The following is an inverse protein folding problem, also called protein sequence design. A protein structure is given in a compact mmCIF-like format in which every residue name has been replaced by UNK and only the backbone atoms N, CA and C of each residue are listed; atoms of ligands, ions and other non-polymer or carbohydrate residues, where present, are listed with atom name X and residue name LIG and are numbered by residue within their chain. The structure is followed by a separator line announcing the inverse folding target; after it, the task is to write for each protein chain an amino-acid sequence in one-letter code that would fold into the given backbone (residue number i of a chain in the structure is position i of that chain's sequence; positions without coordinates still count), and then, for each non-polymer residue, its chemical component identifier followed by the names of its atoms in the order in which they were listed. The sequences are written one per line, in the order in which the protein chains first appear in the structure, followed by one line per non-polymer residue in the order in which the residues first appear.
data_IF_221131915594
#
_entry.id   IF_221131915594
#
_cell.length_a   1.000
_cell.length_b   1.000
_cell.length_c   1.000
_cell.angle_alpha   90.00
_cell.angle_beta   90.00
_cell.angle_gamma   90.00
#
_symmetry.space_group_name_H-M   'P 1'
#
loop_
_entity.id
_entity.type
_entity.pdbx_description
1 polymer ?
#
# COMPACT_ATOMS: atom_id res chain seq x y z
N UNK A 1 -4.97 -46.44 -8.10
CA UNK A 1 -4.39 -45.22 -8.56
C UNK A 1 -4.91 -43.83 -8.49
N UNK A 2 -4.51 -43.36 -7.78
CA UNK A 2 -5.43 -41.91 -6.65
C UNK A 2 -4.75 -40.82 -7.59
N UNK A 3 -5.22 -39.98 -8.75
CA UNK A 3 -4.08 -38.83 -9.20
C UNK A 3 -4.80 -37.77 -8.14
N UNK A 4 -3.71 -37.42 -7.64
CA UNK A 4 -3.79 -36.29 -6.61
C UNK A 4 -3.46 -35.00 -7.68
N UNK A 5 -4.50 -33.65 -7.87
CA UNK A 5 -4.59 -32.70 -8.77
C UNK A 5 -3.16 -32.07 -8.21
N UNK A 6 -2.63 -31.48 -9.80
CA UNK A 6 -1.63 -31.20 -9.59
C UNK A 6 -1.40 -29.53 -9.20
N UNK A 7 -0.72 -28.95 -8.15
CA UNK A 7 -0.24 -27.70 -7.75
C UNK A 7 0.12 -27.28 -8.84
N UNK A 8 -1.17 -26.45 -9.72
CA UNK A 8 -0.80 -25.83 -10.70
C UNK A 8 0.03 -24.58 -9.86
N UNK A 9 1.34 -24.57 -10.73
CA UNK A 9 2.41 -23.46 -10.49
C UNK A 9 1.74 -22.59 -10.27
N UNK A 10 1.31 -21.53 -9.31
CA UNK A 10 0.61 -20.14 -9.03
C UNK A 10 1.45 -18.90 -9.79
N UNK A 11 1.33 -18.40 -10.55
CA UNK A 11 1.85 -17.07 -11.32
C UNK A 11 2.38 -16.74 -10.11
N UNK A 12 3.28 -15.85 -9.97
CA UNK A 12 4.30 -15.68 -8.74
C UNK A 12 3.43 -14.13 -8.41
N UNK A 13 3.08 -14.18 -7.28
CA UNK A 13 2.16 -13.09 -6.46
C UNK A 13 2.87 -12.97 -5.10
N UNK A 14 3.13 -11.38 -5.70
CA UNK A 14 4.34 -10.98 -4.80
C UNK A 14 3.22 -10.03 -3.48
N UNK A 15 3.82 -10.62 -1.97
CA UNK A 15 3.23 -9.69 -0.98
C UNK A 15 3.98 -8.90 -0.69
N UNK A 16 3.55 -7.31 -0.63
CA UNK A 16 4.35 -6.21 -0.37
C UNK A 16 4.33 -6.92 1.73
N UNK A 17 5.76 -6.36 1.78
CA UNK A 17 6.02 -6.61 3.49
C UNK A 17 5.62 -4.91 3.83
N UNK A 18 5.21 -4.93 4.99
CA UNK A 18 4.51 -4.12 5.75
C UNK A 18 5.78 -2.90 6.49
N UNK A 19 6.04 -1.94 6.58
CA UNK A 19 6.36 -0.75 6.56
C UNK A 19 6.08 0.31 8.05
N UNK A 20 6.42 0.00 9.13
CA UNK A 20 6.02 0.79 10.51
C UNK A 20 6.76 1.85 10.30
N UNK A 21 7.45 2.42 9.65
CA UNK A 21 8.37 3.36 9.72
C UNK A 21 7.55 4.95 9.71
N UNK A 22 6.30 5.00 8.82
CA UNK A 22 5.44 6.39 8.93
C UNK A 22 4.46 6.07 10.83
N UNK A 23 4.00 5.14 10.90
CA UNK A 23 3.19 4.91 12.35
C UNK A 23 4.41 5.41 13.49
N UNK A 24 5.47 4.52 13.29
CA UNK A 24 6.65 5.27 14.64
C UNK A 24 7.04 6.15 14.40
N UNK A 25 7.59 7.00 13.23
CA UNK A 25 7.39 8.34 13.11
C UNK A 25 6.54 9.57 14.02
N UNK A 26 5.44 8.66 13.44
CA UNK A 26 4.11 10.15 14.12
C UNK A 26 4.15 9.62 15.90
N UNK A 27 4.32 8.41 15.77
CA UNK A 27 4.04 8.42 17.74
C UNK A 27 5.20 9.07 18.09
N UNK A 28 6.34 9.07 17.82
CA UNK A 28 7.50 9.47 18.05
C UNK A 28 7.53 11.37 18.07
N UNK A 29 7.20 11.67 17.16
CA UNK A 29 6.56 13.46 16.78
C UNK A 29 5.23 13.67 17.67
N UNK A 30 4.63 12.35 18.17
CA UNK A 30 3.17 12.70 19.00
C UNK A 30 3.37 13.38 20.09
N UNK A 31 4.81 12.69 20.64
CA UNK A 31 5.03 12.75 22.22
C UNK A 31 5.11 14.21 22.89
N UNK A 32 6.11 14.43 22.21
CA UNK A 32 6.79 16.13 22.58
C UNK A 32 5.58 16.92 21.97
N UNK A 33 4.62 16.70 21.08
CA UNK A 33 3.25 17.66 20.82
C UNK A 33 2.30 17.63 21.81
N UNK A 34 2.24 16.50 22.36
CA UNK A 34 1.26 16.48 23.75
C UNK A 34 1.65 17.33 24.83
N UNK A 35 2.93 17.25 25.40
CA UNK A 35 3.25 18.08 26.43
C UNK A 35 2.71 19.81 25.86
N UNK A 36 3.08 20.20 24.93
CA UNK A 36 2.97 21.68 24.27
C UNK A 36 1.87 21.53 23.84
N UNK A 37 0.68 21.18 23.36
CA UNK A 37 -0.26 21.22 22.93
C UNK A 37 -1.12 19.93 22.99
N UNK A 38 -1.76 19.09 24.06
CA UNK A 38 -2.35 18.01 24.36
C UNK A 38 -3.30 17.66 23.49
N UNK A 39 -4.10 18.45 23.10
CA UNK A 39 -4.75 18.61 21.71
C UNK A 39 -4.47 17.80 20.73
N UNK A 40 -3.57 18.46 20.03
CA UNK A 40 -3.01 18.31 18.75
C UNK A 40 -1.88 16.76 18.72
N UNK A 41 -1.28 16.98 19.94
CA UNK A 41 -0.53 15.83 20.19
C UNK A 41 -1.19 14.34 20.40
N UNK A 42 -2.43 14.87 20.84
CA UNK A 42 -3.60 13.78 21.23
C UNK A 42 -4.04 13.05 19.57
N UNK A 43 -4.54 13.79 19.09
CA UNK A 43 -4.89 13.85 17.31
C UNK A 43 -4.13 13.15 16.54
N UNK A 44 -2.42 13.66 16.79
CA UNK A 44 -1.56 12.65 15.94
C UNK A 44 -1.08 11.24 16.60
N UNK A 45 -1.07 11.40 17.52
CA UNK A 45 -1.40 9.73 18.14
C UNK A 45 -2.57 9.12 18.12
N UNK A 46 -3.68 9.41 18.07
CA UNK A 46 -4.78 9.05 17.34
C UNK A 46 -4.70 8.32 15.76
N UNK A 47 -3.99 9.17 14.98
CA UNK A 47 -3.97 8.98 13.49
C UNK A 47 -2.83 8.11 13.35
N UNK A 48 -1.41 8.34 14.27
CA UNK A 48 -0.68 7.62 14.05
C UNK A 48 -0.72 5.65 14.47
N UNK A 49 -1.66 5.40 15.96
CA UNK A 49 -2.19 4.16 15.91
C UNK A 49 -3.22 4.02 14.90
N UNK A 50 -4.17 4.66 14.50
CA UNK A 50 -4.82 4.33 13.23
C UNK A 50 -4.04 3.35 11.92
N UNK A 51 -3.30 4.07 11.65
CA UNK A 51 -2.13 3.77 10.82
C UNK A 51 -1.50 2.81 11.38
N UNK A 52 -0.81 2.40 12.87
CA UNK A 52 -0.10 1.14 12.75
C UNK A 52 -1.16 -0.32 13.02
N UNK A 53 -2.61 0.11 13.20
CA UNK A 53 -3.44 -0.88 13.19
C UNK A 53 -3.71 -1.21 11.12
N UNK A 54 -3.55 -0.51 10.68
CA UNK A 54 -3.80 -1.05 9.37
C UNK A 54 -2.89 -1.39 8.74
N UNK A 55 -1.13 -0.66 9.10
CA UNK A 55 -0.67 -1.85 8.93
C UNK A 55 -0.03 -3.00 9.25
N UNK A 56 -0.33 -3.25 10.32
CA UNK A 56 -0.77 -4.71 10.78
C UNK A 56 -1.59 -5.78 10.10
N UNK A 57 -2.51 -5.14 9.84
CA UNK A 57 -3.72 -5.77 9.68
C UNK A 57 -4.29 -6.30 7.83
N UNK A 58 -3.61 -4.95 7.08
CA UNK A 58 -3.50 -4.95 5.62
C UNK A 58 -2.57 -5.56 5.01
N UNK A 59 -2.95 -6.10 3.87
CA UNK A 59 -1.87 -6.80 3.04
C UNK A 59 -2.07 -6.30 1.37
N UNK A 60 -0.94 -5.89 0.59
CA UNK A 60 -1.00 -5.62 -0.63
C UNK A 60 0.04 -6.88 -1.52
N UNK A 61 -1.07 -7.24 -2.00
CA UNK A 61 -0.61 -8.28 -3.15
C UNK A 61 -0.58 -8.14 -4.37
N UNK A 62 0.59 -7.95 -5.07
CA UNK A 62 0.69 -8.01 -6.63
C UNK A 62 0.42 -9.21 -7.20
N UNK A 63 -0.84 -9.50 -8.25
CA UNK A 63 -0.42 -10.62 -9.04
C UNK A 63 -0.67 -10.51 -10.33
N UNK A 64 -0.41 -11.18 -10.96
CA UNK A 64 -0.26 -11.16 -12.37
C UNK A 64 -0.95 -10.17 -13.25
N UNK A 65 -2.52 -10.11 -12.67
CA UNK A 65 -3.17 -8.95 -13.66
C UNK A 65 -3.81 -8.01 -12.51
N UNK A 66 -3.43 -8.12 -11.28
CA UNK A 66 -4.13 -7.23 -10.50
C UNK A 66 -3.63 -7.18 -8.84
N UNK A 67 -3.79 -5.94 -8.47
CA UNK A 67 -3.20 -5.54 -6.91
C UNK A 67 -4.39 -6.15 -6.30
N UNK A 68 -4.10 -6.62 -5.43
CA UNK A 68 -5.34 -7.39 -4.36
C UNK A 68 -5.01 -6.78 -2.84
N UNK A 69 -5.78 -6.48 -2.31
CA UNK A 69 -5.84 -5.65 -0.74
C UNK A 69 -6.83 -6.73 0.01
N UNK A 70 -5.99 -7.52 1.20
CA UNK A 70 -6.30 -8.27 2.27
C UNK A 70 -6.29 -7.85 3.42
N UNK A 71 -7.19 -8.19 3.98
CA UNK A 71 -7.62 -8.32 5.64
C UNK A 71 -7.51 -9.45 6.63
N UNK A 72 -6.22 -9.55 6.95
CA UNK A 72 -5.52 -11.56 6.80
C UNK A 72 -5.85 -12.24 5.86
N UNK A 73 -6.20 -13.00 5.84
CA UNK A 73 -7.03 -13.79 4.23
C UNK A 73 -8.22 -13.42 3.91
N UNK A 74 -9.01 -12.34 4.31
CA UNK A 74 -10.21 -11.99 3.37
C UNK A 74 -9.66 -11.19 2.21
N UNK A 75 -10.33 -11.33 1.31
CA UNK A 75 -10.05 -10.77 -0.13
C UNK A 75 -11.26 -9.33 0.16
N UNK A 76 -10.43 -7.68 0.70
CA UNK A 76 -11.27 -6.91 0.41
C UNK A 76 -11.50 -6.41 -0.99
N UNK A 77 -10.54 -6.22 -1.58
CA UNK A 77 -10.91 -5.27 -2.45
C UNK A 77 -9.64 -6.34 -3.88
N UNK A 78 -9.94 -6.64 -5.01
CA UNK A 78 -9.04 -6.45 -6.55
C UNK A 78 -9.33 -5.28 -6.99
N UNK A 79 -8.13 -4.82 -7.59
CA UNK A 79 -8.16 -3.53 -8.40
C UNK A 79 -6.99 -4.08 -10.09
N UNK A 80 -7.81 -4.73 -11.04
CA UNK A 80 -7.24 -5.41 -12.06
C UNK A 80 -6.73 -4.12 -13.30
N UNK A 81 -5.07 -4.50 -13.11
CA UNK A 81 -4.66 -3.83 -14.43
C UNK A 81 -5.08 -2.96 -15.38
N UNK A 82 -5.91 -4.25 -16.12
CA UNK A 82 -6.55 -3.30 -17.46
C UNK A 82 -7.37 -2.45 -16.73
N UNK A 83 -7.86 -1.91 -16.10
CA UNK A 83 -8.58 -1.13 -15.75
C UNK A 83 -7.51 0.53 -15.43
N UNK A 84 -6.54 0.62 -15.56
CA UNK A 84 -5.92 1.36 -14.58
C UNK A 84 -5.39 2.27 -15.65
N UNK A 85 -5.37 3.48 -15.51
CA UNK A 85 -4.65 4.96 -16.53
C UNK A 85 -3.27 5.20 -16.25
N UNK A 86 -3.03 5.16 -14.38
CA UNK A 86 -1.39 5.93 -14.48
C UNK A 86 -1.66 5.68 -13.23
N UNK A 87 -0.84 5.32 -13.16
CA UNK A 87 -0.34 5.52 -10.74
C UNK A 87 1.08 6.30 -10.58
N UNK A 88 1.61 6.87 -9.70
CA UNK A 88 2.35 7.94 -9.00
C UNK A 88 2.76 7.93 -7.40
N UNK A 89 3.83 7.24 -7.21
CA UNK A 89 4.12 7.68 -5.47
C UNK A 89 4.91 8.68 -5.58
N UNK A 90 3.62 9.37 -4.63
CA UNK A 90 4.67 10.75 -4.40
C UNK A 90 5.31 10.80 -2.89
N UNK A 91 6.31 11.43 -3.56
CA UNK A 91 7.71 11.93 -1.81
C UNK A 91 8.47 10.72 -1.96
N UNK A 92 9.07 9.95 -3.08
CA UNK A 92 9.31 8.70 -2.82
C UNK A 92 10.59 8.76 -1.56
N UNK A 93 11.62 9.73 -1.89
CA UNK A 93 12.49 9.92 -0.73
C UNK A 93 12.01 9.61 1.19
N UNK A 94 10.85 10.02 1.28
CA UNK A 94 9.66 9.88 2.88
C UNK A 94 8.51 9.42 2.27
N UNK A 95 8.49 8.21 1.66
CA UNK A 95 7.34 7.73 0.79
C UNK A 95 6.07 7.93 1.08
N UNK A 96 5.08 8.67 0.79
CA UNK A 96 3.89 8.81 1.62
C UNK A 96 2.81 8.65 1.66
N UNK A 97 2.56 8.59 -0.17
CA UNK A 97 0.93 8.33 -0.43
C UNK A 97 1.43 7.75 -2.33
N UNK A 98 0.74 6.54 -2.05
CA UNK A 98 0.56 5.88 -3.31
C UNK A 98 -0.63 6.43 -3.87
N UNK A 99 -1.14 6.49 -5.43
CA UNK A 99 -1.77 7.30 -6.33
C UNK A 99 -1.81 6.20 -7.17
N UNK A 100 -3.13 5.58 -7.74
CA UNK A 100 -3.39 5.11 -9.07
C UNK A 100 -5.17 5.26 -9.36
N UNK A 101 -5.00 5.61 -10.68
CA UNK A 101 -6.34 6.05 -11.39
C UNK A 101 -6.77 5.00 -12.05
N UNK A 102 -7.93 4.34 -11.88
CA UNK A 102 -8.93 3.48 -12.72
C UNK A 102 -9.64 4.46 -13.30
N UNK A 103 -10.27 3.53 -15.07
CA UNK A 103 -11.27 4.42 -15.69
C UNK A 103 -12.59 5.02 -14.54
N UNK A 104 -12.54 4.61 -13.92
CA UNK A 104 -13.89 4.87 -13.36
C UNK A 104 -13.88 5.52 -11.84
N UNK A 105 -12.52 5.55 -11.67
CA UNK A 105 -12.28 5.94 -9.83
C UNK A 105 -10.70 6.06 -9.93
N UNK A 106 -10.85 7.01 -8.83
CA UNK A 106 -8.95 7.30 -8.43
C UNK A 106 -9.30 6.73 -6.95
N UNK A 107 -7.58 6.46 -6.68
CA UNK A 107 -7.47 5.82 -5.31
C UNK A 107 -6.05 6.64 -4.77
N UNK A 108 -5.98 6.97 -3.16
CA UNK A 108 -4.99 6.90 -2.82
C UNK A 108 -4.73 5.96 -1.31
N UNK A 109 -3.19 6.07 -0.96
CA UNK A 109 -3.44 4.62 -0.53
C UNK A 109 -2.35 4.89 0.41
N UNK A 110 -1.66 6.02 1.65
CA UNK A 110 -0.76 5.89 2.75
C UNK A 110 0.29 4.92 2.24
N UNK A 111 1.37 5.18 2.08
CA UNK A 111 2.45 3.92 1.62
C UNK A 111 2.80 3.01 3.39
N UNK A 112 2.61 2.64 3.60
CA UNK A 112 2.38 1.34 5.09
C UNK A 112 3.25 0.20 4.84
N UNK A 113 3.65 0.15 3.66
CA UNK A 113 4.39 -0.99 2.93
C UNK A 113 5.86 -0.52 2.01
N UNK A 114 6.71 -1.60 2.10
CA UNK A 114 7.60 -1.76 1.00
C UNK A 114 8.02 -0.57 -0.34
N UNK A 115 8.18 0.48 -0.07
CA UNK A 115 7.68 1.18 -0.92
C UNK A 115 8.89 1.05 -2.37
N UNK A 116 10.17 0.69 -1.72
CA UNK A 116 10.83 0.47 -2.73
C UNK A 116 10.27 -1.14 -3.65
N UNK A 117 10.07 -2.01 -2.78
CA UNK A 117 9.39 -3.28 -3.97
C UNK A 117 8.05 -3.13 -3.91
N UNK A 118 6.96 -2.14 -3.57
CA UNK A 118 5.74 -1.65 -4.44
C UNK A 118 6.21 -1.01 -5.38
N UNK A 119 7.00 -0.01 -5.82
CA UNK A 119 7.71 0.90 -7.15
C UNK A 119 8.11 -0.62 -8.12
N UNK A 120 8.83 -1.36 -7.80
CA UNK A 120 9.06 -2.32 -8.21
C UNK A 120 8.26 -3.10 -9.45
N UNK A 121 7.11 -3.63 -8.41
CA UNK A 121 5.71 -4.20 -8.73
C UNK A 121 5.31 -3.44 -10.00
N UNK A 122 5.12 -1.90 -9.63
CA UNK A 122 4.17 -1.37 -10.37
C UNK A 122 4.76 -1.28 -12.06
N UNK A 123 6.51 -0.47 -11.86
CA UNK A 123 6.89 -0.90 -12.76
C UNK A 123 6.99 -2.28 -14.22
N UNK A 124 7.19 -3.27 -13.06
CA UNK A 124 6.78 -4.52 -13.88
C UNK A 124 5.72 -4.87 -14.52
N UNK A 125 4.35 -4.63 -13.77
CA UNK A 125 3.41 -5.32 -13.91
C UNK A 125 2.61 -4.39 -14.31
N UNK A 126 2.40 -2.89 -14.51
CA UNK A 126 1.35 -1.85 -14.52
C UNK A 126 1.84 -1.39 -15.43
N UNK A 127 1.05 -0.80 -16.65
CA UNK A 127 1.62 0.14 -17.53
C UNK A 127 1.46 1.69 -17.02
N UNK A 128 2.77 1.93 -17.43
CA UNK A 128 3.43 3.50 -16.80
C UNK A 128 2.87 4.25 -18.44
N UNK A 129 1.61 5.39 -17.39
CA UNK A 129 1.29 6.64 -18.39
C UNK A 129 2.17 6.86 -18.42
N UNK A 130 3.27 7.57 -19.62
CA UNK A 130 3.99 8.41 -19.56
C UNK A 130 3.70 9.70 -18.59
N UNK A 131 5.34 10.56 -17.87
CA UNK A 131 5.17 11.94 -17.25
C UNK A 131 4.25 12.11 -18.41
N UNK A 132 3.13 13.41 -17.92
CA UNK A 132 2.93 14.20 -18.44
C UNK A 132 4.18 15.69 -18.47
N UNK A 133 5.10 15.85 -18.78
CA UNK A 133 5.79 16.76 -18.02
C UNK A 133 5.29 18.14 -18.27
N UNK A 134 5.31 18.65 -17.28
CA UNK A 134 4.86 20.12 -16.91
C UNK A 134 6.50 20.81 -16.36
#
# INVERSE_FOLDING_TARGET
MTTTPDRSLSPETVQLAPSYAIPITLILAALPLFFLKAWAGGAIALFALFLLVQTATLRLCFTQTALDIYRGESLLRQFPYADWQNWQIFWFNVPVLFYFKEVKSIHFLPILFDAKMLRTCLEQRCPVAHPVSR
#
